data_IF_395801592979
#
_entry.id   IF_395801592979
#
_cell.length_a   1.000
_cell.length_b   1.000
_cell.length_c   1.000
_cell.angle_alpha   90.00
_cell.angle_beta   90.00
_cell.angle_gamma   90.00
#
_symmetry.space_group_name_H-M   'P 1'
#
loop_
_entity.id
_entity.type
_entity.pdbx_description
1 polymer ?
#
# COMPACT_ATOMS: atom_id res chain seq x y z
N UNK A 1 -9.01 -8.17 -25.24
CA UNK A 1 -10.31 -8.08 -24.07
C UNK A 1 -11.70 -8.06 -25.08
N UNK A 2 -12.45 -9.14 -25.16
CA UNK A 2 -12.79 -9.43 -25.89
C UNK A 2 -14.59 -9.34 -25.24
N UNK A 3 -15.46 -8.51 -25.71
CA UNK A 3 -17.18 -9.10 -25.50
C UNK A 3 -16.97 -10.69 -24.73
N UNK A 4 -16.76 -11.20 -25.71
CA UNK A 4 -17.08 -12.92 -25.64
C UNK A 4 -15.92 -13.03 -24.03
N UNK A 5 -14.46 -13.05 -24.00
CA UNK A 5 -13.73 -13.33 -22.98
C UNK A 5 -14.37 -12.67 -21.79
N UNK A 6 -14.96 -11.32 -21.67
CA UNK A 6 -15.39 -11.05 -20.30
C UNK A 6 -16.21 -11.58 -19.76
N UNK A 7 -17.31 -12.29 -20.55
CA UNK A 7 -18.61 -13.05 -20.16
C UNK A 7 -18.56 -14.11 -19.98
N UNK A 8 -17.46 -14.90 -21.11
CA UNK A 8 -17.24 -16.48 -20.28
C UNK A 8 -16.18 -16.30 -18.96
N UNK A 9 -15.21 -15.37 -18.98
CA UNK A 9 -14.40 -15.17 -17.52
C UNK A 9 -15.46 -15.39 -16.19
N UNK A 10 -16.15 -14.42 -16.77
CA UNK A 10 -17.15 -13.92 -15.35
C UNK A 10 -18.80 -15.07 -15.00
N UNK A 11 -18.16 -16.08 -15.91
CA UNK A 11 -19.75 -16.97 -15.73
C UNK A 11 -20.80 -16.45 -16.48
N UNK A 12 -21.54 -17.58 -17.52
CA UNK A 12 -22.99 -17.54 -18.21
C UNK A 12 -23.59 -17.90 -17.82
N UNK A 13 -24.94 -18.30 -18.01
CA UNK A 13 -25.56 -19.19 -17.90
C UNK A 13 -25.82 -20.27 -18.83
N UNK A 14 -25.47 -21.37 -17.98
CA UNK A 14 -25.06 -22.50 -18.86
C UNK A 14 -26.66 -23.26 -19.67
N UNK A 15 -27.49 -22.82 -18.87
CA UNK A 15 -28.96 -23.41 -19.89
C UNK A 15 -29.61 -22.56 -20.96
N UNK A 16 -28.85 -21.17 -20.79
CA UNK A 16 -29.56 -20.16 -21.70
C UNK A 16 -29.33 -20.37 -23.11
N UNK A 17 -27.82 -21.31 -23.89
CA UNK A 17 -27.57 -21.76 -24.81
C UNK A 17 -28.93 -22.00 -26.05
N UNK A 18 -29.67 -22.99 -26.07
CA UNK A 18 -30.25 -23.67 -26.79
C UNK A 18 -31.29 -22.30 -26.76
N UNK A 19 -31.66 -21.67 -25.80
CA UNK A 19 -32.41 -20.20 -26.11
C UNK A 19 -31.69 -19.16 -26.82
N UNK A 20 -30.57 -18.87 -26.48
CA UNK A 20 -29.87 -17.89 -27.18
C UNK A 20 -29.76 -18.10 -28.91
N UNK A 21 -29.27 -19.68 -28.70
CA UNK A 21 -29.65 -20.22 -30.36
C UNK A 21 -30.35 -20.16 -31.60
N UNK A 22 -31.49 -20.27 -30.47
CA UNK A 22 -32.93 -20.22 -31.40
C UNK A 22 -32.98 -19.11 -31.53
N UNK A 23 -32.99 -18.07 -30.81
CA UNK A 23 -33.50 -16.49 -30.76
C UNK A 23 -32.44 -15.94 -32.00
N UNK A 24 -31.05 -15.93 -32.10
CA UNK A 24 -29.94 -15.70 -33.00
C UNK A 24 -30.39 -16.65 -34.72
N UNK A 25 -30.68 -17.77 -34.56
CA UNK A 25 -31.75 -18.54 -35.72
C UNK A 25 -32.54 -17.31 -36.50
N UNK A 26 -33.74 -17.56 -35.86
CA UNK A 26 -35.15 -16.69 -35.89
C UNK A 26 -34.64 -15.43 -36.99
N UNK A 27 -33.95 -14.81 -35.79
CA UNK A 27 -33.20 -13.41 -36.54
C UNK A 27 -32.55 -13.33 -37.83
N UNK A 28 -31.36 -14.72 -37.94
CA UNK A 28 -31.12 -14.74 -39.03
C UNK A 28 -31.96 -14.70 -40.22
N UNK A 29 -33.15 -15.33 -40.21
CA UNK A 29 -34.03 -15.74 -40.73
C UNK A 29 -35.19 -14.40 -41.74
N UNK A 30 -35.54 -13.37 -40.12
CA UNK A 30 -35.53 -12.55 -40.21
C UNK A 30 -35.12 -11.09 -41.00
N UNK A 31 -34.10 -11.26 -40.96
CA UNK A 31 -33.12 -9.63 -41.06
C UNK A 31 -32.48 -10.20 -42.89
N UNK A 32 -31.99 -11.61 -42.67
CA UNK A 32 -30.81 -11.89 -44.30
C UNK A 32 -31.54 -12.96 -45.00
N UNK A 33 -33.09 -13.51 -44.28
CA UNK A 33 -33.54 -14.29 -45.23
C UNK A 33 -33.11 -15.60 -45.01
N UNK A 34 -32.35 -16.17 -44.54
CA UNK A 34 -31.98 -17.51 -44.01
C UNK A 34 -32.45 -18.49 -44.27
N UNK A 35 -32.10 -19.52 -44.16
CA UNK A 35 -32.88 -21.50 -43.98
C UNK A 35 -32.52 -21.72 -43.06
N UNK A 36 -33.05 -22.98 -42.33
CA UNK A 36 -32.22 -23.28 -41.34
C UNK A 36 -31.94 -24.70 -42.15
N UNK A 37 -30.64 -25.18 -41.81
CA UNK A 37 -30.10 -26.18 -42.84
C UNK A 37 -30.36 -27.30 -41.59
N UNK A 38 -30.23 -27.53 -40.44
CA UNK A 38 -30.46 -29.09 -40.02
C UNK A 38 -30.86 -28.92 -38.29
N UNK A 39 -31.46 -29.83 -37.63
CA UNK A 39 -31.65 -29.97 -36.30
C UNK A 39 -30.70 -29.68 -35.68
N UNK A 40 -30.68 -29.20 -34.30
CA UNK A 40 -30.17 -28.43 -33.46
C UNK A 40 -29.61 -29.85 -32.76
N UNK A 41 -27.63 -29.98 -32.70
CA UNK A 41 -27.68 -30.86 -32.11
C UNK A 41 -26.83 -30.38 -31.07
N UNK A 42 -27.32 -30.93 -29.67
CA UNK A 42 -26.52 -30.53 -28.28
C UNK A 42 -25.57 -31.72 -27.58
N UNK A 43 -24.47 -30.99 -27.46
CA UNK A 43 -23.26 -32.26 -26.79
C UNK A 43 -22.68 -31.32 -25.70
N UNK A 44 -23.84 -32.01 -24.63
CA UNK A 44 -23.44 -31.51 -23.02
C UNK A 44 -23.64 -32.73 -22.16
N UNK A 45 -21.91 -33.09 -21.67
CA UNK A 45 -21.71 -34.38 -21.27
C UNK A 45 -21.86 -33.84 -20.20
N UNK A 46 -21.14 -32.41 -19.42
CA UNK A 46 -21.35 -32.74 -17.91
C UNK A 46 -22.16 -31.45 -17.61
N UNK A 47 -23.15 -31.74 -17.54
CA UNK A 47 -24.32 -30.71 -17.11
C UNK A 47 -23.97 -29.72 -16.00
N UNK A 48 -24.02 -28.24 -16.29
CA UNK A 48 -23.28 -27.42 -14.58
C UNK A 48 -24.56 -27.05 -14.16
N UNK A 49 -24.75 -27.79 -12.75
CA UNK A 49 -25.67 -27.43 -11.63
C UNK A 49 -25.47 -26.29 -10.77
N UNK A 50 -26.80 -25.89 -10.47
CA UNK A 50 -26.43 -25.06 -9.69
C UNK A 50 -26.12 -25.10 -8.00
N UNK A 51 -26.22 -24.47 -7.15
CA UNK A 51 -25.50 -24.32 -5.89
C UNK A 51 -26.87 -25.01 -4.45
N UNK A 52 -26.52 -25.94 -3.86
CA UNK A 52 -27.08 -26.42 -2.64
C UNK A 52 -26.72 -26.13 -1.50
N UNK A 53 -27.54 -24.78 -0.54
CA UNK A 53 -27.16 -24.18 0.25
C UNK A 53 -27.94 -24.07 1.32
N UNK A 54 -27.97 -24.44 2.61
CA UNK A 54 -28.59 -24.97 3.84
C UNK A 54 -28.69 -23.30 4.62
N UNK A 55 -29.92 -21.96 4.15
CA UNK A 55 -29.58 -20.99 5.54
C UNK A 55 -30.59 -21.06 6.65
N UNK A 56 -29.48 -20.81 7.25
CA UNK A 56 -29.92 -20.39 8.87
C UNK A 56 -31.20 -19.15 9.05
N UNK A 57 -32.00 -19.19 9.26
CA UNK A 57 -32.74 -17.34 9.89
C UNK A 57 -32.11 -16.70 10.99
N UNK A 58 -31.39 -17.71 11.96
CA UNK A 58 -30.58 -16.89 13.17
C UNK A 58 -28.85 -16.94 12.57
N UNK A 59 -28.64 -17.40 11.33
CA UNK A 59 -27.35 -16.75 10.80
C UNK A 59 -27.84 -15.68 10.23
N UNK A 60 -28.75 -15.40 9.32
CA UNK A 60 -28.96 -14.01 8.84
C UNK A 60 -28.83 -13.01 9.71
N UNK A 61 -30.01 -13.26 11.17
CA UNK A 61 -29.88 -12.66 12.55
C UNK A 61 -28.37 -12.15 12.65
N UNK A 62 -27.37 -12.91 12.89
CA UNK A 62 -26.28 -13.18 13.63
C UNK A 62 -25.00 -11.70 12.54
N UNK A 63 -25.33 -12.17 11.30
CA UNK A 63 -24.29 -11.54 10.59
C UNK A 63 -24.85 -10.18 9.84
N UNK A 64 -26.51 -10.13 9.96
CA UNK A 64 -27.29 -8.87 9.99
C UNK A 64 -27.07 -8.19 10.62
N UNK A 65 -27.06 -8.29 11.96
CA UNK A 65 -27.32 -7.57 13.18
C UNK A 65 -29.19 -7.16 13.39
N UNK A 66 -29.54 -7.51 12.22
CA UNK A 66 -31.12 -7.21 12.42
C UNK A 66 -32.02 -8.54 12.14
N UNK A 67 -33.04 -8.78 12.61
CA UNK A 67 -34.04 -9.91 12.34
C UNK A 67 -34.83 -9.37 11.31
N UNK A 68 -34.79 -10.03 10.10
CA UNK A 68 -35.51 -10.42 9.30
C UNK A 68 -36.92 -11.15 9.08
N UNK A 69 -37.67 -10.58 9.10
CA UNK A 69 -39.32 -11.98 9.14
C UNK A 69 -38.72 -12.66 8.34
N UNK A 70 -39.07 -14.07 8.51
CA UNK A 70 -38.67 -15.13 7.71
C UNK A 70 -40.02 -15.29 6.13
N UNK A 71 -40.85 -14.50 6.30
CA UNK A 71 -41.76 -14.36 5.41
C UNK A 71 -41.15 -12.92 4.10
N UNK A 72 -40.70 -12.38 4.51
CA UNK A 72 -39.95 -11.36 3.77
C UNK A 72 -38.40 -12.04 2.79
N UNK A 73 -37.61 -12.71 3.85
CA UNK A 73 -36.73 -13.79 3.05
C UNK A 73 -37.12 -14.66 2.29
N UNK A 74 -38.36 -15.44 1.98
CA UNK A 74 -39.24 -15.85 1.93
C UNK A 74 -39.45 -15.34 0.30
N UNK A 75 -40.32 -14.59 0.48
CA UNK A 75 -40.23 -13.28 -0.89
C UNK A 75 -39.00 -12.89 -1.77
N UNK A 76 -37.88 -12.59 -0.89
CA UNK A 76 -36.85 -11.88 -1.66
C UNK A 76 -36.01 -13.06 -2.50
N UNK A 77 -36.19 -14.49 -1.85
CA UNK A 77 -35.67 -15.47 -2.27
C UNK A 77 -36.30 -15.96 -3.88
N UNK A 78 -37.42 -16.14 -3.64
CA UNK A 78 -37.99 -15.97 -4.50
C UNK A 78 -38.05 -15.41 -5.96
N UNK A 79 -37.84 -14.09 -5.38
CA UNK A 79 -37.79 -12.88 -6.33
C UNK A 79 -36.42 -12.93 -7.18
N UNK A 80 -35.42 -13.65 -6.53
CA UNK A 80 -34.33 -13.32 -7.29
C UNK A 80 -34.19 -15.74 -7.68
N UNK A 81 -35.05 -15.84 -8.02
CA UNK A 81 -35.04 -17.43 -8.52
C UNK A 81 -34.70 -18.60 -7.77
N UNK A 82 -34.00 -18.59 -6.91
CA UNK A 82 -33.72 -19.07 -5.60
C UNK A 82 -35.15 -19.90 -5.16
N UNK A 83 -34.66 -21.65 -5.45
CA UNK A 83 -35.97 -22.26 -5.52
C UNK A 83 -35.39 -22.57 -3.59
N UNK A 84 -36.83 -22.75 -3.05
CA UNK A 84 -36.40 -23.70 -1.55
C UNK A 84 -37.31 -24.69 -1.49
N UNK A 85 -35.96 -25.98 -1.53
CA UNK A 85 -36.50 -26.92 -1.63
C UNK A 85 -36.92 -27.43 -0.55
N UNK A 86 -36.86 -27.12 0.64
CA UNK A 86 -37.13 -27.84 1.80
C UNK A 86 -36.96 -26.49 3.00
N UNK A 87 -37.84 -26.36 4.11
CA UNK A 87 -38.10 -25.40 5.26
C UNK A 87 -38.60 -26.09 6.24
N UNK A 88 -37.55 -26.41 7.52
CA UNK A 88 -37.39 -26.72 8.40
C UNK A 88 -36.59 -26.44 9.64
N UNK A 89 -37.01 -26.54 10.90
CA UNK A 89 -36.48 -26.14 12.33
C UNK A 89 -35.90 -24.59 12.11
N UNK A 90 -36.65 -23.37 11.15
CA UNK A 90 -35.60 -22.28 11.36
C UNK A 90 -34.66 -22.24 10.04
N UNK A 91 -34.42 -23.34 9.40
CA UNK A 91 -33.24 -23.43 8.17
C UNK A 91 -34.18 -23.76 6.74
N UNK A 92 -33.84 -23.39 6.00
CA UNK A 92 -34.13 -23.18 3.95
C UNK A 92 -32.94 -23.36 3.35
N UNK A 93 -33.33 -24.90 3.23
CA UNK A 93 -32.42 -25.40 2.06
C UNK A 93 -32.90 -25.37 0.24
N UNK A 94 -31.95 -24.31 0.02
CA UNK A 94 -32.11 -23.59 -1.49
C UNK A 94 -31.25 -24.64 -2.71
N UNK A 95 -31.54 -23.84 -3.75
CA UNK A 95 -30.90 -24.25 -4.86
C UNK A 95 -30.83 -23.10 -5.63
N UNK A 96 -30.13 -22.63 -5.62
CA UNK A 96 -29.32 -21.24 -5.80
C UNK A 96 -29.29 -21.76 -7.93
N UNK A 97 -29.82 -20.95 -8.53
CA UNK A 97 -29.81 -21.36 -10.23
C UNK A 97 -28.24 -21.37 -10.98
N UNK A 98 -28.04 -22.02 -11.52
CA UNK A 98 -26.66 -22.25 -12.42
C UNK A 98 -25.63 -20.86 -13.20
N UNK A 99 -27.12 -19.90 -13.78
CA UNK A 99 -26.13 -18.81 -13.42
C UNK A 99 -25.80 -17.62 -12.69
N UNK A 100 -26.03 -18.02 -11.55
CA UNK A 100 -25.47 -17.65 -10.25
C UNK A 100 -24.36 -17.97 -10.07
N UNK A 101 -22.91 -17.50 -10.27
CA UNK A 101 -22.20 -18.40 -10.27
C UNK A 101 -21.16 -17.57 -8.95
N UNK A 102 -21.61 -16.83 -8.38
CA UNK A 102 -21.38 -15.85 -7.11
C UNK A 102 -21.98 -16.55 -6.01
N UNK A 103 -22.93 -17.06 -5.93
CA UNK A 103 -23.93 -17.51 -5.47
C UNK A 103 -24.00 -19.02 -4.40
N UNK A 104 -22.89 -19.22 -3.65
CA UNK A 104 -22.59 -20.60 -3.42
C UNK A 104 -22.58 -21.04 -1.75
N UNK A 105 -22.46 -19.97 -0.85
CA UNK A 105 -22.58 -20.23 0.35
C UNK A 105 -23.36 -19.56 1.16
N UNK A 106 -23.70 -20.01 2.10
CA UNK A 106 -25.17 -19.39 3.17
C UNK A 106 -24.69 -18.19 2.98
N UNK A 107 -23.59 -17.73 3.65
CA UNK A 107 -23.25 -15.97 3.40
C UNK A 107 -23.65 -15.39 1.84
N UNK A 108 -23.43 -15.46 1.09
CA UNK A 108 -23.30 -14.96 0.10
C UNK A 108 -25.07 -15.00 -0.02
N UNK A 109 -25.65 -15.89 -0.09
CA UNK A 109 -27.17 -15.77 0.04
C UNK A 109 -27.84 -14.73 1.05
N UNK A 110 -26.76 -14.24 2.57
CA UNK A 110 -27.66 -13.53 3.41
C UNK A 110 -27.11 -11.91 2.36
N UNK A 111 -26.28 -11.87 2.00
CA UNK A 111 -25.83 -10.82 1.31
C UNK A 111 -26.91 -10.00 -0.02
N UNK A 112 -27.31 -11.36 -0.49
CA UNK A 112 -28.51 -11.05 -1.97
C UNK A 112 -29.79 -10.61 -0.57
N UNK A 113 -30.20 -11.13 0.25
CA UNK A 113 -30.98 -10.98 1.20
C UNK A 113 -30.98 -9.51 1.39
N UNK A 114 -29.68 -9.45 1.75
CA UNK A 114 -29.76 -8.00 2.58
C UNK A 114 -29.39 -6.87 1.30
N UNK A 115 -29.03 -6.99 0.33
CA UNK A 115 -29.07 -6.13 -1.05
C UNK A 115 -30.42 -5.99 -1.50
N UNK A 116 -31.27 -6.87 -1.59
CA UNK A 116 -32.86 -6.19 -1.91
C UNK A 116 -33.52 -6.02 -0.70
N UNK A 117 -33.25 -5.88 0.37
CA UNK A 117 -34.03 -5.60 1.76
C UNK A 117 -33.51 -4.73 1.81
N UNK A 118 -31.95 -4.56 1.25
CA UNK A 118 -31.15 -2.61 1.46
C UNK A 118 -30.90 -2.22 2.77
N UNK A 119 -29.49 -2.21 2.47
CA UNK A 119 -28.30 -1.88 3.63
C UNK A 119 -28.94 -0.73 4.56
N UNK A 120 -29.43 0.43 3.86
CA UNK A 120 -30.50 1.39 4.51
C UNK A 120 -31.25 1.28 5.48
N UNK A 121 -31.35 0.22 5.71
CA UNK A 121 -32.83 -0.45 6.57
C UNK A 121 -31.72 -0.99 7.95
N UNK A 122 -30.66 -0.97 7.70
CA UNK A 122 -30.05 -1.93 9.08
C UNK A 122 -29.39 -0.58 9.72
N UNK A 123 -30.33 -0.29 11.15
CA UNK A 123 -29.68 0.38 11.93
C UNK A 123 -28.43 0.24 12.36
N UNK A 124 -27.84 1.82 12.23
CA UNK A 124 -26.26 1.94 12.93
C UNK A 124 -26.61 2.11 14.20
N UNK A 125 -25.98 0.43 15.13
CA UNK A 125 -25.88 0.63 16.94
C UNK A 125 -24.92 1.77 17.45
N UNK A 126 -25.23 2.73 18.15
CA UNK A 126 -24.46 3.90 18.63
C UNK A 126 -23.73 3.31 19.60
N UNK A 127 -23.76 2.17 19.94
CA UNK A 127 -23.16 1.18 21.01
C UNK A 127 -21.65 0.36 20.64
N UNK A 128 -20.66 0.50 20.71
CA UNK A 128 -19.66 -0.20 20.52
C UNK A 128 -18.89 -0.89 21.93
N UNK A 129 -19.36 -2.18 21.98
CA UNK A 129 -18.52 -3.32 22.98
C UNK A 129 -17.14 -4.21 22.34
N UNK A 130 -16.07 -3.14 22.93
CA UNK A 130 -14.77 -3.51 22.88
C UNK A 130 -14.16 -3.72 23.99
N UNK A 131 -13.17 -4.86 24.47
CA UNK A 131 -12.31 -4.98 25.36
C UNK A 131 -11.03 -3.90 24.78
N UNK A 132 -10.47 -3.68 26.39
CA UNK A 132 -9.70 -2.46 26.18
C UNK A 132 -8.68 -3.81 25.96
N UNK A 133 -7.45 -3.28 25.06
CA UNK A 133 -6.48 -4.47 24.72
C UNK A 133 -5.26 -2.96 25.14
N UNK A 134 -4.11 -3.45 25.88
CA UNK A 134 -3.22 -2.47 26.17
C UNK A 134 -1.93 -2.68 25.01
N UNK A 135 -1.55 -1.53 24.11
CA UNK A 135 -0.52 -1.67 23.22
C UNK A 135 0.79 -2.21 24.19
N UNK A 136 1.55 -2.97 23.38
CA UNK A 136 2.69 -3.18 23.60
C UNK A 136 3.72 -1.79 23.82
N UNK A 137 4.45 -1.41 24.70
CA UNK A 137 5.68 -0.79 24.82
C UNK A 137 6.84 -1.11 24.14
N UNK A 138 7.66 -0.48 23.50
CA UNK A 138 7.54 1.28 23.25
C UNK A 138 6.72 1.72 21.92
N UNK A 139 5.78 2.33 22.43
CA UNK A 139 4.65 3.21 21.01
C UNK A 139 5.70 3.60 20.16
N UNK A 140 6.03 2.87 18.76
CA UNK A 140 6.80 3.54 17.88
C UNK A 140 6.15 4.51 17.15
N UNK A 141 4.80 5.02 17.39
CA UNK A 141 4.11 6.33 16.64
C UNK A 141 4.16 7.13 17.83
N UNK A 142 3.86 7.24 18.78
CA UNK A 142 4.35 8.24 19.88
C UNK A 142 5.91 9.14 19.97
N UNK A 143 6.60 7.90 19.67
CA UNK A 143 8.11 7.90 19.40
C UNK A 143 8.48 9.00 18.31
N UNK A 144 7.44 8.83 16.52
CA UNK A 144 7.63 9.36 15.62
C UNK A 144 7.24 10.79 15.95
N UNK A 145 6.17 10.98 16.37
CA UNK A 145 5.14 12.63 16.95
C UNK A 145 5.99 12.87 17.72
N UNK A 146 6.61 12.37 18.69
CA UNK A 146 7.85 13.49 19.79
C UNK A 146 9.02 13.78 18.86
N UNK A 147 9.31 13.11 17.65
CA UNK A 147 9.97 13.82 16.84
C UNK A 147 10.06 14.61 16.01
N UNK A 148 8.48 14.32 15.07
CA UNK A 148 8.31 14.77 14.26
C UNK A 148 7.60 16.07 15.00
N UNK A 149 7.23 16.67 16.12
CA UNK A 149 6.78 17.87 16.60
C UNK A 149 8.12 18.30 16.66
N UNK A 150 9.05 17.87 17.16
CA UNK A 150 10.40 18.80 18.03
C UNK A 150 10.58 18.79 15.96
N UNK A 151 11.10 18.41 15.17
CA UNK A 151 11.51 19.24 13.83
C UNK A 151 10.88 19.98 13.50
N UNK A 152 9.41 20.19 13.31
CA UNK A 152 8.51 20.78 12.61
C UNK A 152 8.51 22.33 13.91
N UNK A 153 8.77 22.07 15.22
CA UNK A 153 9.12 23.34 16.13
C UNK A 153 10.02 24.23 15.47
N UNK A 154 10.97 23.18 15.25
CA UNK A 154 12.76 23.79 14.61
C UNK A 154 12.12 24.19 13.14
N UNK A 155 11.32 24.38 12.88
CA UNK A 155 11.06 25.30 11.20
C UNK A 155 11.65 24.32 10.02
N UNK A 156 11.73 22.88 10.28
CA UNK A 156 11.27 21.84 9.21
C UNK A 156 10.09 21.39 8.61
N UNK A 157 9.92 20.59 7.23
CA UNK A 157 9.00 20.53 6.98
C UNK A 157 8.93 18.85 6.44
N UNK A 158 7.67 18.22 6.86
CA UNK A 158 7.58 16.79 6.67
C UNK A 158 7.95 16.59 5.29
N UNK A 159 8.66 15.65 4.43
CA UNK A 159 8.50 15.25 3.23
C UNK A 159 8.31 13.30 3.04
N UNK A 160 7.53 13.71 2.24
CA UNK A 160 6.67 12.06 2.12
C UNK A 160 7.29 11.42 0.47
N UNK A 161 8.63 10.72 0.50
CA UNK A 161 8.86 10.44 -1.06
C UNK A 161 8.51 9.12 -0.89
N UNK A 162 8.55 8.78 -2.80
CA UNK A 162 8.13 7.11 -3.01
C UNK A 162 9.08 6.37 -2.50
N UNK A 163 8.74 5.00 -1.58
CA UNK A 163 9.59 4.22 -1.46
C UNK A 163 10.27 3.26 -2.89
N UNK A 164 9.47 3.81 -4.67
CA UNK A 164 10.01 3.07 -5.48
C UNK A 164 10.61 4.71 -6.03
N UNK A 165 12.03 4.12 -6.47
CA UNK A 165 13.07 5.11 -6.96
C UNK A 165 14.17 4.63 -8.66
N UNK A 166 14.71 5.22 -8.41
CA UNK A 166 15.55 5.21 -10.01
C UNK A 166 16.48 4.23 -9.85
N UNK A 167 16.78 3.05 -10.24
CA UNK A 167 17.89 2.45 -10.30
C UNK A 167 19.68 3.18 -10.49
N UNK A 168 19.50 3.74 -11.73
CA UNK A 168 20.85 4.92 -11.70
C UNK A 168 21.18 5.38 -10.81
N UNK A 169 20.11 5.91 -9.88
CA UNK A 169 21.13 6.16 -8.11
C UNK A 169 21.95 5.36 -7.61
N UNK A 170 21.76 3.96 -7.91
CA UNK A 170 22.47 3.08 -7.23
C UNK A 170 23.03 2.07 -8.16
N UNK A 171 23.66 2.76 -9.35
CA UNK A 171 24.75 2.36 -10.50
C UNK A 171 26.04 2.51 -9.78
N UNK A 172 26.99 1.79 -10.04
CA UNK A 172 28.73 2.64 -9.83
C UNK A 172 28.72 3.20 -8.20
N UNK A 173 28.12 2.49 -7.44
CA UNK A 173 28.25 2.89 -5.80
C UNK A 173 28.90 1.87 -5.15
N UNK A 174 29.71 3.08 -4.53
CA UNK A 174 30.81 2.05 -3.66
C UNK A 174 30.36 1.74 -2.14
N UNK A 175 29.01 2.38 -2.28
CA UNK A 175 28.48 2.27 -0.71
C UNK A 175 26.65 1.67 -0.44
N UNK A 176 26.64 1.14 -2.40
CA UNK A 176 25.20 0.59 -2.26
C UNK A 176 25.54 -0.68 -3.14
N UNK A 177 26.11 -1.61 -2.53
CA UNK A 177 26.35 -3.01 -3.15
C UNK A 177 25.00 -3.16 -4.15
N UNK A 178 25.30 -3.79 -5.85
CA UNK A 178 24.34 -3.60 -6.40
C UNK A 178 23.52 -4.68 -6.42
N UNK A 179 23.96 -6.13 -5.70
CA UNK A 179 23.35 -6.98 -5.12
C UNK A 179 22.13 -6.98 -4.34
N UNK A 180 22.95 -6.03 -3.34
CA UNK A 180 21.48 -5.67 -2.07
C UNK A 180 19.85 -4.77 -2.78
N UNK A 181 20.22 -4.60 -3.92
CA UNK A 181 18.73 -4.20 -4.58
C UNK A 181 17.65 -4.72 -4.67
N UNK A 182 16.27 -4.28 -4.31
CA UNK A 182 14.99 -4.82 -4.82
C UNK A 182 14.66 -4.05 -5.99
N UNK A 183 14.65 -4.89 -6.94
CA UNK A 183 14.45 -4.56 -8.45
C UNK A 183 13.42 -4.93 -8.84
N UNK A 184 12.41 -4.40 -9.33
CA UNK A 184 10.96 -4.76 -10.26
C UNK A 184 11.05 -4.98 -11.60
N UNK A 185 10.86 -6.36 -11.63
CA UNK A 185 10.61 -6.89 -13.22
C UNK A 185 9.74 -6.09 -14.26
N UNK A 186 8.35 -5.84 -13.44
CA UNK A 186 7.87 -4.86 -14.59
C UNK A 186 7.62 -3.25 -14.26
N UNK A 187 8.55 -2.59 -14.21
CA UNK A 187 8.30 -1.38 -13.46
C UNK A 187 7.64 -0.45 -14.76
N UNK A 188 6.59 0.69 -13.83
CA UNK A 188 5.26 1.05 -15.15
C UNK A 188 6.23 2.37 -15.64
N UNK A 189 7.57 2.60 -14.73
CA UNK A 189 8.65 3.79 -15.88
C UNK A 189 10.30 3.48 -15.12
N UNK A 190 10.97 4.00 -16.01
CA UNK A 190 12.26 4.08 -15.25
C UNK A 190 12.93 4.42 -14.26
N UNK A 191 12.14 5.72 -13.63
CA UNK A 191 11.56 5.98 -12.06
C UNK A 191 11.53 5.37 -11.33
N UNK A 192 10.72 3.99 -11.21
CA UNK A 192 10.27 3.33 -10.76
C UNK A 192 10.68 2.25 -10.85
N UNK A 193 12.22 1.58 -11.08
CA UNK A 193 12.85 0.90 -11.52
C UNK A 193 13.21 -0.30 -10.07
N UNK A 194 13.78 0.40 -8.72
CA UNK A 194 13.56 -0.32 -7.42
C UNK A 194 13.66 0.46 -6.23
N UNK A 195 13.23 -0.47 -5.16
CA UNK A 195 13.23 -0.16 -4.22
C UNK A 195 14.37 0.95 -3.03
N UNK A 196 13.73 2.29 -2.70
CA UNK A 196 15.09 3.05 -2.21
C UNK A 196 15.82 1.98 -1.11
N UNK A 197 17.21 2.33 -0.94
CA UNK A 197 18.09 1.67 0.00
C UNK A 197 18.32 2.84 1.02
N UNK A 198 18.15 3.89 1.17
CA UNK A 198 18.52 5.09 1.25
C UNK A 198 17.11 6.43 1.08
N UNK A 199 17.13 6.84 2.14
CA UNK A 199 16.18 8.46 1.90
C UNK A 199 16.80 9.39 1.52
N UNK A 200 18.01 9.32 1.25
CA UNK A 200 18.62 10.53 0.49
C UNK A 200 18.15 11.07 -0.75
N UNK A 201 18.28 10.16 -1.70
CA UNK A 201 17.75 10.34 -3.28
C UNK A 201 15.96 11.05 -3.35
N UNK A 202 15.07 10.61 -2.12
CA UNK A 202 13.90 11.33 -2.57
C UNK A 202 13.91 12.66 -1.79
N UNK A 203 14.44 13.16 -0.59
CA UNK A 203 15.10 14.14 -0.30
C UNK A 203 15.69 15.03 -1.04
N UNK A 204 17.03 14.72 -1.98
CA UNK A 204 17.39 15.45 -2.85
C UNK A 204 16.39 15.57 -3.70
N UNK A 205 16.00 14.94 -4.38
CA UNK A 205 14.68 15.32 -5.79
C UNK A 205 13.91 16.37 -4.93
N UNK A 206 13.30 16.40 -3.45
CA UNK A 206 12.38 17.02 -2.71
C UNK A 206 13.18 18.48 -2.61
N UNK A 207 14.12 18.78 -2.62
CA UNK A 207 15.77 20.01 -2.54
C UNK A 207 15.73 20.47 -4.03
N UNK A 208 15.89 19.59 -4.69
CA UNK A 208 15.53 19.87 -6.21
C UNK A 208 14.78 20.32 -7.36
N UNK A 209 13.39 19.99 -6.68
CA UNK A 209 11.94 20.86 -6.85
C UNK A 209 12.05 21.74 -6.68
N UNK A 210 11.83 22.30 -5.04
CA UNK A 210 12.12 23.57 -4.67
C UNK A 210 13.09 24.29 -4.76
N UNK A 211 14.10 24.07 -5.17
CA UNK A 211 15.38 24.88 -5.39
C UNK A 211 14.87 25.78 -6.87
N UNK A 212 14.67 24.79 -7.68
CA UNK A 212 13.57 24.94 -9.37
C UNK A 212 12.59 25.59 -8.96
N UNK A 213 12.22 26.17 -7.87
CA UNK A 213 10.93 26.71 -7.33
C UNK A 213 11.78 28.32 -7.20
N UNK A 214 13.15 28.60 -6.92
CA UNK A 214 13.16 29.81 -6.51
C UNK A 214 13.16 29.67 -4.75
N UNK A 215 12.87 28.30 -4.17
CA UNK A 215 12.98 27.90 -2.44
C UNK A 215 14.58 27.30 -2.03
N UNK A 216 15.68 28.40 -1.91
CA UNK A 216 17.17 28.02 -1.30
C UNK A 216 16.82 27.66 -0.52
N UNK A 217 16.33 27.94 0.78
CA UNK A 217 16.59 27.60 2.04
C UNK A 217 15.74 26.71 2.66
N UNK A 218 16.00 25.90 2.58
CA UNK A 218 15.49 24.41 3.06
C UNK A 218 15.43 23.53 4.56
N UNK A 219 14.42 22.73 5.17
CA UNK A 219 14.68 21.84 6.25
C UNK A 219 13.61 20.89 6.00
N UNK A 220 14.33 20.12 5.65
CA UNK A 220 13.05 18.79 5.65
C UNK A 220 13.54 17.50 6.53
N UNK A 221 12.22 16.89 7.11
CA UNK A 221 12.61 15.54 7.43
C UNK A 221 12.01 14.33 6.64
N UNK A 222 11.74 13.30 6.85
CA UNK A 222 11.07 12.12 6.17
C UNK A 222 10.98 11.08 7.48
N UNK A 223 10.22 10.41 8.12
CA UNK A 223 10.25 8.84 8.40
C UNK A 223 10.03 7.97 7.12
N UNK A 224 10.77 7.47 6.99
CA UNK A 224 10.18 6.05 5.94
C UNK A 224 11.41 5.19 5.81
N UNK A 225 10.31 3.85 5.12
CA UNK A 225 11.49 2.75 5.02
C UNK A 225 12.57 2.26 4.15
N UNK A 226 13.57 1.66 4.48
CA UNK A 226 14.46 1.45 3.28
C UNK A 226 14.42 0.32 3.14
N UNK A 227 14.50 -0.80 1.70
CA UNK A 227 14.49 -2.19 1.83
C UNK A 227 15.80 -2.27 1.19
N UNK A 228 15.81 -3.75 1.32
CA UNK A 228 17.54 -4.47 1.41
C UNK A 228 17.45 -5.56 0.86
N UNK A 229 17.69 -6.65 -0.25
CA UNK A 229 18.03 -7.78 -0.23
C UNK A 229 19.21 -8.27 0.01
N UNK A 230 18.65 -9.80 0.81
CA UNK A 230 20.17 -10.53 1.33
C UNK A 230 20.87 -11.42 0.92
N UNK A 231 20.16 -11.51 -0.11
CA UNK A 231 20.78 -13.12 -0.71
C UNK A 231 21.00 -14.48 0.21
N UNK A 232 19.65 -15.02 0.48
CA UNK A 232 20.09 -15.98 1.71
C UNK A 232 19.48 -16.91 0.63
N UNK A 233 20.73 -18.05 0.44
CA UNK A 233 19.74 -18.79 -0.90
C UNK A 233 19.19 -19.99 0.27
N UNK A 234 19.63 -20.21 1.49
CA UNK A 234 18.88 -21.19 2.35
C UNK A 234 17.75 -20.87 3.11
N UNK A 235 17.12 -19.61 2.42
CA UNK A 235 15.60 -19.17 2.90
C UNK A 235 14.72 -19.93 2.75
N UNK A 236 14.14 -20.89 3.57
CA UNK A 236 12.58 -21.50 3.48
C UNK A 236 11.85 -20.93 2.20
N UNK A 237 11.60 -19.53 2.55
CA UNK A 237 10.64 -18.78 1.42
C UNK A 237 11.25 -17.70 1.12
N UNK A 238 10.97 -17.10 -0.01
CA UNK A 238 11.33 -16.04 -0.62
C UNK A 238 11.53 -14.86 0.27
N UNK A 239 10.26 -14.39 0.89
CA UNK A 239 10.09 -13.38 1.42
C UNK A 239 11.34 -13.15 2.70
N UNK A 240 12.00 -13.79 3.12
CA UNK A 240 13.19 -14.08 4.48
C UNK A 240 14.00 -13.28 3.49
N UNK A 241 14.70 -12.91 2.44
CA UNK A 241 15.72 -12.65 1.46
C UNK A 241 15.04 -11.27 1.41
N UNK A 242 14.50 -10.96 1.85
CA UNK A 242 13.89 -9.09 2.00
C UNK A 242 14.22 -8.71 3.72
N UNK A 243 14.66 -7.42 3.61
CA UNK A 243 14.95 -6.74 5.29
C UNK A 243 13.93 -5.13 4.52
N UNK A 244 13.46 -4.54 5.69
CA UNK A 244 12.57 -3.43 5.86
C UNK A 244 13.32 -2.62 7.37
N UNK A 245 14.02 -1.60 6.79
CA UNK A 245 14.83 -0.66 7.98
C UNK A 245 13.77 0.67 7.97
N UNK A 246 13.23 0.46 9.36
CA UNK A 246 12.71 2.16 10.00
C UNK A 246 14.20 3.46 9.58
N UNK A 247 13.80 4.30 8.99
CA UNK A 247 14.92 5.40 8.90
C UNK A 247 14.07 6.62 9.42
N UNK A 248 15.10 7.71 10.24
CA UNK A 248 14.70 9.00 10.18
C UNK A 248 15.69 9.84 9.04
N UNK A 249 15.55 10.59 8.05
CA UNK A 249 15.92 11.25 7.01
C UNK A 249 16.05 12.81 7.72
N UNK A 250 17.01 13.28 7.75
CA UNK A 250 17.19 15.09 7.94
C UNK A 250 17.27 15.76 7.32
N UNK A 251 17.63 16.68 6.42
CA UNK A 251 18.23 17.35 5.47
C UNK A 251 18.33 19.32 5.43
N UNK A 252 19.01 19.96 5.37
CA UNK A 252 19.18 21.17 5.61
C UNK A 252 20.17 21.79 4.28
N UNK A 253 19.73 23.14 3.48
CA UNK A 253 20.23 23.16 2.67
C UNK A 253 19.81 24.97 2.78
N UNK A 254 20.96 25.89 1.94
CA UNK A 254 20.64 27.66 2.33
C UNK A 254 21.26 28.16 3.16
N UNK A 255 20.55 29.26 3.95
CA UNK A 255 20.53 29.62 5.12
C UNK A 255 19.58 29.28 6.23
N UNK A 256 20.70 29.32 7.16
CA UNK A 256 19.59 29.05 8.59
C UNK A 256 19.21 30.24 8.86
N UNK A 257 19.23 31.26 8.69
CA UNK A 257 17.85 32.36 9.01
C UNK A 257 17.75 33.33 7.59
N UNK A 258 16.62 33.52 7.70
CA UNK A 258 16.53 34.40 6.49
C UNK A 258 17.28 35.53 6.69
N UNK A 259 17.46 36.62 5.89
CA UNK A 259 17.92 37.76 5.42
C UNK A 259 16.69 38.30 5.73
N UNK A 260 17.40 39.47 7.20
CA UNK A 260 16.06 40.38 8.04
C UNK A 260 16.85 41.83 7.52
N UNK A 261 16.01 42.54 8.35
CA UNK A 261 16.54 44.46 8.00
C UNK A 261 17.97 44.56 9.16
N UNK A 262 17.49 43.86 9.84
CA UNK A 262 18.82 43.50 10.93
C UNK A 262 20.05 42.22 11.14
N UNK A 263 19.65 41.54 10.54
CA UNK A 263 20.40 40.32 9.83
C UNK A 263 20.69 39.43 8.95
N UNK A 264 22.01 39.63 8.64
CA UNK A 264 22.48 38.64 7.29
C UNK A 264 21.98 37.75 7.37
N UNK A 265 21.70 36.94 5.98
CA UNK A 265 21.64 35.03 6.23
C UNK A 265 22.81 34.84 6.14
N UNK A 266 22.87 33.67 7.14
CA UNK A 266 23.81 32.51 8.21
C UNK A 266 23.92 31.40 6.80
N UNK A 267 24.95 31.54 6.32
CA UNK A 267 24.19 29.84 5.65
C UNK A 267 24.67 28.77 6.74
N UNK A 268 23.63 27.66 6.41
CA UNK A 268 23.93 26.39 7.26
C UNK A 268 25.16 25.94 6.73
N UNK A 269 25.76 25.02 8.08
CA UNK A 269 26.64 24.07 8.34
C UNK A 269 26.38 22.69 8.66
N UNK A 270 27.64 22.02 8.93
CA UNK A 270 27.63 20.95 9.70
C UNK A 270 27.11 20.49 10.67
N UNK A 271 27.34 21.65 11.61
CA UNK A 271 27.30 21.59 13.07
C UNK A 271 25.95 22.05 13.43
N UNK A 272 25.32 23.10 12.38
CA UNK A 272 24.05 22.61 12.64
C UNK A 272 23.10 21.73 12.29
N UNK A 273 23.30 21.07 11.05
CA UNK A 273 22.87 19.46 11.51
C UNK A 273 23.36 18.49 12.47
N UNK A 274 24.30 18.76 12.77
CA UNK A 274 25.21 18.11 14.00
C UNK A 274 24.20 18.48 15.48
N UNK A 275 24.21 19.14 15.23
CA UNK A 275 22.66 19.67 16.44
C UNK A 275 21.83 19.24 16.75
N UNK A 276 20.90 19.28 15.43
CA UNK A 276 19.65 18.49 15.65
C UNK A 276 19.67 17.02 15.82
N UNK A 277 20.50 16.26 15.09
CA UNK A 277 20.74 15.32 15.33
C UNK A 277 21.13 14.98 16.82
N UNK A 278 21.91 15.45 17.61
CA UNK A 278 22.35 15.11 18.81
C UNK A 278 20.72 15.70 19.75
N UNK A 279 19.69 16.80 19.20
CA UNK A 279 18.80 17.10 20.10
C UNK A 279 17.51 16.08 19.70
N UNK A 280 17.76 15.28 18.59
CA UNK A 280 16.66 13.86 18.01
C UNK A 280 16.94 12.92 19.26
N UNK A 281 18.52 12.46 19.37
CA UNK A 281 19.03 11.97 20.02
C UNK A 281 18.44 11.57 21.83
N UNK A 282 18.55 12.87 22.14
CA UNK A 282 18.73 13.33 23.89
C UNK A 282 16.98 13.43 23.52
N UNK A 283 15.97 13.60 22.39
CA UNK A 283 14.55 13.28 23.10
C UNK A 283 13.91 11.88 22.88
N UNK A 284 14.65 10.95 22.30
CA UNK A 284 14.95 9.34 22.66
C UNK A 284 15.28 9.08 23.28
N UNK A 285 16.08 9.78 24.36
CA UNK A 285 16.58 9.23 26.07
C UNK A 285 17.96 8.96 25.69
N UNK A 286 18.72 9.25 24.87
CA UNK A 286 19.88 8.45 24.41
C UNK A 286 21.24 9.86 24.97
N UNK A 287 21.81 9.50 26.00
CA UNK A 287 22.77 10.69 26.32
C UNK A 287 23.66 10.94 25.34
N UNK A 288 24.50 12.12 24.92
CA UNK A 288 24.70 12.68 23.82
C UNK A 288 26.62 11.54 24.48
N UNK A 289 26.56 11.81 25.86
CA UNK A 289 28.09 11.37 26.33
C UNK A 289 28.17 9.94 26.02
N UNK A 290 27.54 8.83 25.63
CA UNK A 290 27.20 7.57 25.84
C UNK A 290 27.53 7.39 23.74
N UNK A 291 27.56 8.16 23.12
CA UNK A 291 27.52 8.59 21.79
C UNK A 291 28.83 8.39 21.25
N UNK A 292 29.68 7.51 20.66
CA UNK A 292 30.62 7.35 20.03
C UNK A 292 30.69 8.10 18.68
N UNK A 293 31.36 8.90 18.04
CA UNK A 293 31.88 9.74 16.80
C UNK A 293 32.71 9.46 16.23
N UNK A 294 32.05 9.02 14.81
CA UNK A 294 33.69 8.14 13.88
C UNK A 294 33.75 9.40 12.64
N UNK A 295 34.83 9.74 12.24
CA UNK A 295 34.85 10.70 11.38
C UNK A 295 34.84 9.56 9.86
N UNK A 296 33.64 9.83 8.69
CA UNK A 296 33.19 9.47 7.89
C UNK A 296 34.00 9.93 6.50
N UNK A 297 34.09 9.84 5.74
CA UNK A 297 34.45 10.25 4.39
C UNK A 297 34.11 9.38 2.95
N UNK A 298 33.05 9.21 2.61
CA UNK A 298 33.03 8.04 1.97
C UNK A 298 32.03 8.70 -0.09
N UNK A 299 31.92 7.82 -0.92
CA UNK A 299 31.31 8.29 -2.07
C UNK A 299 30.08 9.42 -1.71
N UNK A 300 29.36 9.57 -0.31
CA UNK A 300 28.01 9.96 -0.34
C UNK A 300 28.05 11.58 0.81
N UNK A 301 29.72 11.12 1.52
CA UNK A 301 29.93 12.12 2.48
C UNK A 301 31.31 12.91 2.54
N UNK A 302 31.46 14.16 1.68
CA UNK A 302 32.57 14.91 1.53
C UNK A 302 33.37 15.05 3.08
N UNK A 303 32.54 15.21 3.71
CA UNK A 303 33.11 15.63 5.37
C UNK A 303 31.46 15.23 6.26
N UNK A 304 31.55 13.64 6.88
CA UNK A 304 30.56 13.20 7.86
C UNK A 304 31.31 12.80 9.09
N UNK A 305 30.47 12.15 9.87
CA UNK A 305 29.95 11.72 10.68
C UNK A 305 29.33 10.17 11.30
N UNK A 306 29.90 8.96 12.00
CA UNK A 306 29.06 7.74 11.81
C UNK A 306 28.91 8.27 13.35
N UNK A 307 27.75 8.24 13.85
CA UNK A 307 27.03 7.94 15.58
C UNK A 307 27.05 6.45 16.02
N UNK A 308 27.62 5.76 17.05
CA UNK A 308 27.74 5.09 17.55
C UNK A 308 27.19 4.57 19.06
N UNK A 309 26.40 3.66 19.75
CA UNK A 309 26.11 3.13 20.80
C UNK A 309 27.00 2.25 21.28
N UNK A 310 28.05 2.02 21.43
CA UNK A 310 28.57 0.83 21.84
C UNK A 310 29.57 0.22 20.88
N UNK A 311 28.43 -0.88 20.02
CA UNK A 311 28.67 -1.49 18.71
C UNK A 311 27.90 -1.26 18.09
N UNK A 312 26.76 -1.00 18.23
CA UNK A 312 25.46 -0.46 17.31
C UNK A 312 25.47 1.52 16.93
N UNK A 313 25.49 1.12 15.20
CA UNK A 313 25.17 2.26 14.29
C UNK A 313 23.82 2.81 15.16
N UNK A 314 24.06 4.02 14.84
CA UNK A 314 22.38 5.28 15.41
C UNK A 314 22.19 5.97 13.95
N UNK A 315 23.19 5.75 12.71
CA UNK A 315 23.04 6.39 12.01
C UNK A 315 24.27 7.26 11.70
N UNK A 316 24.09 8.24 10.18
CA UNK A 316 25.68 8.77 9.58
C UNK A 316 24.79 9.90 9.43
N UNK A 317 25.67 11.36 9.13
CA UNK A 317 25.57 12.57 8.70
C UNK A 317 26.80 13.19 8.40
N UNK A 318 26.10 14.57 7.29
CA UNK A 318 27.36 15.02 6.83
C UNK A 318 27.39 15.83 5.74
N UNK A 319 27.90 16.53 4.71
CA UNK A 319 27.90 17.12 3.59
C UNK A 319 28.18 16.49 2.49
N UNK A 320 26.78 16.50 1.60
CA UNK A 320 26.78 15.50 0.32
C UNK A 320 27.85 15.74 -0.65
N UNK A 321 28.34 14.87 -1.34
CA UNK A 321 29.39 14.94 -2.22
C UNK A 321 28.70 15.65 -3.50
N UNK A 322 29.60 16.21 -4.26
CA UNK A 322 29.00 16.56 -5.30
C UNK A 322 28.46 15.85 -6.87
N UNK A 323 29.39 14.26 -6.43
CA UNK A 323 28.92 13.41 -7.60
C UNK A 323 27.59 13.50 -6.73
N UNK A 324 27.26 12.81 -5.58
CA UNK A 324 25.46 12.63 -5.32
C UNK A 324 24.21 13.70 -6.00
N UNK A 325 24.73 14.85 -5.37
CA UNK A 325 23.89 16.33 -6.46
C UNK A 325 23.90 16.45 -7.22
N UNK A 326 24.77 15.98 -8.02
CA UNK A 326 25.14 15.93 -9.52
C UNK A 326 23.99 15.13 -10.18
N UNK A 327 23.48 13.66 -9.49
CA UNK A 327 23.02 12.54 -9.77
C UNK A 327 21.44 12.98 -10.09
N UNK A 328 21.22 14.36 -9.09
CA UNK A 328 19.68 15.04 -9.11
C UNK A 328 19.86 16.33 -9.29
N UNK A 329 20.51 16.74 -10.10
CA UNK A 329 21.06 18.38 -10.88
C UNK A 329 20.33 19.48 -9.75
N UNK A 330 21.64 19.39 -8.16
CA UNK A 330 21.30 20.20 -7.25
C UNK A 330 22.63 20.76 -7.34
N UNK A 331 23.12 21.99 -7.21
CA UNK A 331 24.24 23.17 -7.45
C UNK A 331 24.59 23.47 -5.63
N UNK A 332 23.79 23.44 -4.78
CA UNK A 332 23.98 23.55 -3.58
C UNK A 332 24.13 23.35 -2.20
N UNK A 333 25.20 23.16 -1.75
CA UNK A 333 25.67 22.14 -0.79
C UNK A 333 24.51 22.25 0.16
N UNK A 334 23.80 20.54 0.44
CA UNK A 334 23.23 19.86 0.95
C UNK A 334 23.72 18.86 2.45
N UNK A 335 23.15 19.10 3.49
CA UNK A 335 23.69 18.36 4.97
C UNK A 335 22.46 17.46 4.87
N UNK A 336 23.03 16.34 5.16
CA UNK A 336 22.18 15.22 5.21
C UNK A 336 22.62 13.94 6.50
N UNK A 337 21.37 13.88 7.17
CA UNK A 337 21.46 12.59 8.21
C UNK A 337 20.65 11.66 7.83
N UNK A 338 20.86 10.30 8.37
CA UNK A 338 20.10 9.64 8.35
C UNK A 338 20.45 8.49 9.37
N UNK A 339 19.35 8.12 10.43
CA UNK A 339 19.00 7.43 11.70
C UNK A 339 18.38 6.12 11.74
N UNK A 340 18.69 5.75 12.13
CA UNK A 340 18.09 3.82 12.50
C UNK A 340 17.07 3.63 13.30
#
# INVERSE_FOLDING_TARGET
NTDASFRFERGIDPDSTLFALKRATLLLQEIAGATVSSEITDIYPKPILGAEVSLSIKQVQRLTGIAIAKEKIVQILEALDIEISADKDDVLDLKVPAYRVDVTREADVIEEILRIYGYSNIPVKTEVKSVLSYAHKPDTYKLKNVIGDYLSANGFNEIMNNSLTKTSYYENSEIFAENEGVILENPLSQDLGTMRRSLLFGGLESVAYNTNRKRSDLRFYEFGKTYHYKHDETAEHPVKNYSEFDKLGIFLTGNREEKSWNMQGQPTDFYHLKTFVFNVLEKLGINRESVAETYVSNEMFAEGLEISLGKQVLGTMGQITKKYLQKVAVNQSVFYAELN
#
